data_IF_683746298718
#
_entry.id   IF_683746298718
#
_cell.length_a   1.000
_cell.length_b   1.000
_cell.length_c   1.000
_cell.angle_alpha   90.00
_cell.angle_beta   90.00
_cell.angle_gamma   90.00
#
_symmetry.space_group_name_H-M   'P 1'
#
loop_
_entity.id
_entity.type
_entity.pdbx_description
1 polymer ?
#
# COMPACT_ATOMS: atom_id res chain seq x y z
N UNK A 1 -12.21 3.58 15.60
CA UNK A 1 -11.83 3.22 14.70
C UNK A 1 -11.77 3.83 13.07
N UNK A 2 -10.93 4.34 12.73
CA UNK A 2 -10.61 4.57 11.43
C UNK A 2 -10.63 3.75 10.42
N UNK A 3 -11.42 3.98 9.18
CA UNK A 3 -11.49 3.03 7.88
C UNK A 3 -10.40 4.08 7.14
N UNK A 4 -10.06 3.06 5.83
CA UNK A 4 -9.32 3.88 4.97
C UNK A 4 -9.75 4.81 4.39
N UNK A 5 -10.81 4.70 4.08
CA UNK A 5 -11.71 5.79 2.86
C UNK A 5 -11.82 6.82 4.02
N UNK A 6 -11.77 7.08 5.43
CA UNK A 6 -11.84 8.27 6.17
C UNK A 6 -10.33 8.61 6.40
N UNK A 7 -9.42 7.80 6.26
CA UNK A 7 -7.96 8.41 6.27
C UNK A 7 -8.09 9.26 4.74
N UNK A 8 -8.57 8.21 4.19
CA UNK A 8 -8.37 9.61 2.29
C UNK A 8 -8.58 10.37 2.63
N UNK A 9 -9.34 10.73 2.87
CA UNK A 9 -10.63 11.99 3.07
C UNK A 9 -9.89 13.58 3.84
N UNK A 10 -9.16 12.98 4.97
CA UNK A 10 -8.43 13.92 5.59
C UNK A 10 -7.61 14.74 4.39
N UNK A 11 -8.16 16.23 4.56
CA UNK A 11 -7.42 17.55 3.74
C UNK A 11 -5.78 17.15 3.42
N UNK A 12 -5.07 17.23 4.64
CA UNK A 12 -3.56 16.69 4.63
C UNK A 12 -3.09 16.09 3.73
N UNK A 13 -4.09 14.65 3.43
CA UNK A 13 -3.43 13.69 2.69
C UNK A 13 -4.18 13.85 1.52
N UNK A 14 -4.80 14.63 1.05
CA UNK A 14 -5.92 14.81 -0.54
C UNK A 14 -4.74 14.64 -1.72
N UNK A 15 -3.20 14.55 -1.71
CA UNK A 15 -2.49 14.21 -2.56
C UNK A 15 -2.42 12.53 -2.48
N UNK A 16 -2.71 11.99 -1.77
CA UNK A 16 -2.56 10.42 -1.89
C UNK A 16 -3.84 9.80 -2.87
N UNK A 17 -3.33 8.97 -3.65
CA UNK A 17 -4.37 8.48 -5.53
C UNK A 17 -4.29 7.12 -4.76
N UNK A 18 -5.69 6.97 -5.43
CA UNK A 18 -6.22 5.27 -5.52
C UNK A 18 -5.12 4.52 -7.08
N UNK A 19 -4.30 3.81 -6.87
CA UNK A 19 -3.48 3.33 -7.53
C UNK A 19 -4.75 2.03 -8.77
N UNK A 20 -5.09 0.97 -7.62
CA UNK A 20 -5.62 0.20 -8.68
C UNK A 20 -7.46 0.80 -8.15
N UNK A 21 -8.36 -0.01 -9.51
CA UNK A 21 -9.78 0.53 -9.24
C UNK A 21 -10.80 -0.23 -8.86
N UNK A 22 -10.12 -1.58 -8.47
CA UNK A 22 -11.07 -2.54 -7.48
C UNK A 22 -10.64 -2.33 -6.20
N UNK A 23 -10.78 -1.57 -5.31
CA UNK A 23 -10.25 -1.68 -4.03
C UNK A 23 -11.30 -1.14 -2.97
N UNK A 24 -11.21 -2.06 -1.88
CA UNK A 24 -12.45 -1.99 -0.70
C UNK A 24 -11.81 -1.13 0.05
N UNK A 25 -12.30 0.17 0.22
CA UNK A 25 -12.19 1.28 1.05
C UNK A 25 -12.40 1.05 2.38
N UNK A 26 -13.51 0.09 2.54
CA UNK A 26 -13.99 0.21 3.96
C UNK A 26 -13.05 -0.94 4.76
N UNK A 27 -11.55 -1.02 4.73
CA UNK A 27 -11.15 -1.78 5.68
C UNK A 27 -10.05 -0.70 6.46
N UNK A 28 -10.72 -1.06 8.03
CA UNK A 28 -9.86 -0.57 9.23
C UNK A 28 -8.70 0.12 9.54
N UNK A 29 -8.10 0.78 10.09
CA UNK A 29 -6.68 1.45 9.83
C UNK A 29 -6.58 1.30 11.39
N UNK A 30 -6.07 0.47 11.98
CA UNK A 30 -5.87 0.62 13.23
C UNK A 30 -4.47 1.01 13.72
N UNK A 31 -3.29 1.26 12.78
CA UNK A 31 -1.75 1.46 12.92
C UNK A 31 -1.29 2.08 11.23
N UNK A 32 -0.10 3.09 11.03
CA UNK A 32 0.13 2.96 10.14
C UNK A 32 2.11 2.92 10.44
N UNK A 33 2.38 1.69 8.98
CA UNK A 33 3.70 1.60 9.58
C UNK A 33 4.68 1.98 8.28
N UNK A 34 6.16 2.69 8.87
CA UNK A 34 6.60 3.04 7.40
C UNK A 34 8.15 2.14 7.41
N UNK A 35 7.98 0.70 6.12
CA UNK A 35 8.88 0.43 6.12
C UNK A 35 9.48 -0.57 4.59
N UNK A 36 10.41 -0.55 4.92
CA UNK A 36 11.64 -1.07 3.40
C UNK A 36 11.78 -2.38 3.27
N UNK A 37 11.96 -3.30 4.43
CA UNK A 37 12.02 -4.72 4.54
C UNK A 37 11.47 -5.49 3.77
N UNK A 38 12.03 -6.44 3.28
CA UNK A 38 10.68 -7.21 1.87
C UNK A 38 10.18 -8.37 2.97
N UNK A 39 10.75 -8.86 4.69
CA UNK A 39 9.93 -9.64 5.39
C UNK A 39 8.77 -8.77 6.31
N UNK A 40 8.21 -8.39 5.73
CA UNK A 40 7.32 -6.99 6.31
C UNK A 40 6.44 -8.11 7.13
N UNK A 41 5.91 -9.00 6.73
CA UNK A 41 4.73 -9.97 7.25
C UNK A 41 4.94 -10.48 8.48
N UNK A 42 6.60 -10.18 8.73
CA UNK A 42 6.48 -11.34 10.18
C UNK A 42 6.57 -10.54 10.66
N UNK A 43 5.88 -9.44 11.21
CA UNK A 43 5.93 -8.67 11.98
C UNK A 43 4.94 -7.70 11.93
N UNK A 44 4.31 -7.62 10.76
CA UNK A 44 3.45 -6.06 10.95
C UNK A 44 1.92 -6.52 11.18
N UNK A 45 1.08 -5.93 12.09
CA UNK A 45 -0.18 -6.38 12.61
C UNK A 45 -1.29 -6.08 11.68
N UNK A 46 -2.05 -6.66 12.06
CA UNK A 46 -3.37 -6.42 11.39
C UNK A 46 -4.00 -5.39 11.05
N UNK A 47 -4.01 -4.57 10.06
CA UNK A 47 -5.49 -3.15 9.84
C UNK A 47 -4.37 -2.00 10.17
N UNK A 48 -3.15 -2.45 9.63
CA UNK A 48 -2.23 -1.79 9.04
C UNK A 48 -2.01 -1.20 7.75
N UNK A 49 -1.92 0.16 7.90
CA UNK A 49 -1.71 0.69 6.60
C UNK A 49 -0.18 0.94 6.38
N UNK A 50 0.62 0.33 5.40
CA UNK A 50 1.70 0.43 4.94
C UNK A 50 2.35 1.13 4.16
N UNK A 51 3.56 2.14 4.17
CA UNK A 51 4.20 3.06 3.38
C UNK A 51 5.44 2.93 3.42
N UNK A 52 5.76 2.43 1.89
CA UNK A 52 6.79 2.14 1.74
C UNK A 52 7.28 2.58 0.21
N UNK A 53 9.13 2.79 0.26
CA UNK A 53 9.55 3.50 -1.27
C UNK A 53 9.40 1.72 -2.37
N UNK A 54 9.54 1.08 -2.15
CA UNK A 54 9.08 -0.66 -2.52
C UNK A 54 10.78 -0.57 -3.16
N UNK A 55 11.97 -0.44 -2.44
CA UNK A 55 13.22 -0.52 -3.06
C UNK A 55 13.68 -2.07 -3.16
N UNK A 56 13.22 -2.82 -2.53
CA UNK A 56 13.31 -4.25 -2.61
C UNK A 56 13.28 -4.52 -3.93
N UNK A 57 11.97 -3.71 -4.40
CA UNK A 57 11.25 -4.83 -5.57
C UNK A 57 11.69 -3.80 -6.76
N UNK A 58 12.33 -2.90 -6.50
CA UNK A 58 12.76 -2.37 -8.02
C UNK A 58 13.54 -2.95 -8.94
N UNK A 59 14.09 -4.38 -8.79
CA UNK A 59 14.45 -5.46 -9.66
C UNK A 59 13.54 -6.55 -9.92
N UNK A 60 12.49 -6.39 -9.19
CA UNK A 60 11.39 -7.68 -9.43
C UNK A 60 10.27 -7.51 -8.78
N UNK A 61 9.45 -7.15 -9.78
CA UNK A 61 8.16 -5.97 -9.28
C UNK A 61 7.10 -7.59 -8.88
N UNK A 62 7.19 -9.24 -9.70
CA UNK A 62 6.82 -10.55 -9.29
C UNK A 62 6.58 -10.50 -7.70
N UNK A 63 7.63 -9.89 -7.07
CA UNK A 63 7.75 -10.17 -5.61
C UNK A 63 6.16 -9.19 -4.54
N UNK A 64 6.65 -7.98 -5.47
CA UNK A 64 4.70 -7.22 -4.92
C UNK A 64 3.80 -7.94 -4.61
N UNK A 65 3.43 -8.71 -6.04
CA UNK A 65 2.06 -9.70 -5.31
C UNK A 65 1.93 -10.50 -4.89
N UNK A 66 3.34 -11.26 -4.34
CA UNK A 66 2.89 -12.23 -3.26
C UNK A 66 3.13 -11.39 -1.94
N UNK A 67 3.53 -9.89 -1.63
CA UNK A 67 3.53 -9.29 -0.55
C UNK A 67 1.72 -8.51 -0.60
N UNK A 68 1.36 -8.64 -1.66
CA UNK A 68 -0.21 -8.39 -1.94
C UNK A 68 -1.03 -9.09 -1.20
N UNK A 69 -0.82 -10.28 -1.84
CA UNK A 69 -1.97 -11.64 -1.44
C UNK A 69 -1.56 -11.83 0.36
N UNK A 70 -0.18 -11.62 0.70
CA UNK A 70 0.39 -12.22 1.92
C UNK A 70 -0.43 -10.83 2.81
N UNK A 71 -0.42 -9.80 2.79
CA UNK A 71 -1.16 -8.47 3.40
C UNK A 71 -2.67 -8.26 3.04
N UNK A 72 -3.16 -9.04 2.07
CA UNK A 72 -4.48 -8.79 2.27
C UNK A 72 -5.04 -10.17 3.28
N UNK A 73 -3.97 -11.05 3.34
CA UNK A 73 -4.88 -12.48 4.02
C UNK A 73 -4.52 -11.78 5.51
N UNK A 74 -3.99 -11.32 6.58
CA UNK A 74 -3.69 -10.70 7.32
C UNK A 74 -4.97 -10.23 8.24
N UNK A 75 -5.46 -9.42 7.41
CA UNK A 75 -5.54 -8.06 6.61
C UNK A 75 -5.08 -7.11 6.94
N UNK A 76 -4.20 -6.73 6.22
CA UNK A 76 -3.98 -5.34 6.31
C UNK A 76 -5.01 -4.09 5.34
N UNK A 77 -4.75 -3.08 6.03
CA UNK A 77 -5.45 -1.51 5.15
C UNK A 77 -5.49 -1.63 3.97
N UNK A 78 -4.24 -1.51 3.43
CA UNK A 78 -3.56 -1.26 2.17
C UNK A 78 -1.98 -1.11 2.25
N UNK A 79 -1.71 -0.76 0.96
CA UNK A 79 -0.22 -0.59 0.90
C UNK A 79 0.09 0.97 -0.21
N UNK A 80 0.89 1.66 0.85
CA UNK A 80 1.65 3.01 0.09
C UNK A 80 2.82 2.88 -0.65
N UNK A 81 2.89 3.40 -1.69
CA UNK A 81 3.80 3.47 -2.31
C UNK A 81 4.39 4.99 -2.78
N UNK A 82 5.94 4.70 -2.80
CA UNK A 82 6.14 6.42 -3.14
C UNK A 82 6.72 6.19 -4.00
N UNK A 83 5.53 6.19 -5.54
CA UNK A 83 6.17 6.15 -6.83
C UNK A 83 6.88 7.24 -7.29
N UNK A 84 8.39 6.79 -8.19
CA UNK A 84 9.06 7.87 -8.52
C UNK A 84 10.26 7.75 -7.63
N UNK A 85 10.48 7.43 -6.32
CA UNK A 85 11.53 7.21 -5.75
C UNK A 85 12.73 5.95 -6.60
N UNK A 86 12.03 4.85 -6.42
CA UNK A 86 12.67 3.87 -7.17
C UNK A 86 11.83 2.71 -7.98
N UNK A 87 10.80 3.04 -8.22
CA UNK A 87 9.99 2.43 -8.91
C UNK A 87 9.14 3.57 -9.51
N UNK A 88 9.46 3.78 -11.05
CA UNK A 88 8.02 5.12 -11.69
C UNK A 88 6.74 4.49 -11.24
N UNK A 89 6.54 3.03 -12.15
CA UNK A 89 5.27 3.10 -12.66
C UNK A 89 5.52 1.16 -11.72
N UNK A 90 3.99 0.82 -11.28
CA UNK A 90 3.78 -0.68 -11.29
C UNK A 90 3.69 -0.94 -12.28
N UNK A 91 3.88 -2.35 -12.40
CA UNK A 91 3.54 -3.26 -13.78
C UNK A 91 2.42 -3.85 -13.48
N UNK A 92 1.88 -4.14 -14.67
CA UNK A 92 -0.10 -4.05 -14.90
C UNK A 92 -0.23 -5.19 -13.97
N UNK A 93 0.91 -6.58 -14.35
CA UNK A 93 0.54 -7.60 -12.87
C UNK A 93 0.46 -7.39 -11.71
N UNK A 94 1.03 -6.12 -11.07
CA UNK A 94 1.14 -5.57 -9.87
C UNK A 94 -0.47 -5.53 -9.37
N UNK A 95 -0.70 -4.54 -10.06
CA UNK A 95 -2.13 -3.79 -10.09
C UNK A 95 -3.36 -4.76 -10.28
N UNK A 96 -3.19 -6.25 -11.17
CA UNK A 96 -4.19 -6.55 -11.43
C UNK A 96 -4.32 -7.78 -10.49
N UNK A 97 -2.97 -8.07 -9.66
CA UNK A 97 -2.97 -8.29 -8.38
C UNK A 97 -3.92 -8.05 -7.23
N UNK A 98 -3.80 -6.69 -7.05
CA UNK A 98 -3.97 -6.32 -6.29
C UNK A 98 -6.11 -6.02 -6.50
N UNK A 99 -6.00 -5.71 -7.69
CA UNK A 99 -7.66 -5.33 -8.06
C UNK A 99 -8.21 -6.84 -7.66
N UNK A 100 -7.62 -8.02 -7.99
CA UNK A 100 -8.39 -9.20 -7.52
C UNK A 100 -8.64 -9.65 -6.51
N UNK A 101 -8.15 -8.91 -5.60
CA UNK A 101 -8.64 -9.13 -3.95
C UNK A 101 -9.20 -8.12 -3.31
N UNK A 102 -9.02 -7.24 -4.15
CA UNK A 102 -9.42 -5.51 -3.60
C UNK A 102 -8.45 -5.18 -2.67
N UNK A 103 -7.58 -5.08 -2.79
CA UNK A 103 -6.35 -5.05 -1.80
C UNK A 103 -6.74 -3.44 -2.31
N UNK A 104 -6.17 -2.31 -1.62
CA UNK A 104 -5.87 -1.33 -1.79
C UNK A 104 -4.34 -0.78 -2.23
N UNK A 105 -3.92 -0.37 -3.77
CA UNK A 105 -2.70 0.82 -3.70
C UNK A 105 -3.29 2.12 -4.00
N UNK A 106 -1.78 2.49 -3.22
CA UNK A 106 -2.15 4.13 -2.96
C UNK A 106 -0.54 4.87 -3.47
N UNK A 107 -0.76 5.57 -4.06
CA UNK A 107 0.43 6.66 -4.80
C UNK A 107 0.27 7.99 -3.53
N UNK A 108 1.41 7.47 -2.84
CA UNK A 108 2.27 8.94 -2.22
C UNK A 108 3.04 9.45 -2.84
N UNK A 109 2.66 10.49 -2.63
CA UNK A 109 4.14 11.92 -3.82
C UNK A 109 5.03 11.96 -3.03
N UNK A 110 5.78 11.81 -3.64
CA UNK A 110 7.39 11.63 -2.88
C UNK A 110 7.77 12.49 -1.84
N UNK A 111 7.34 14.29 -2.40
CA UNK A 111 7.44 15.14 -1.02
C UNK A 111 6.56 15.04 0.11
N UNK A 112 5.87 14.53 0.15
CA UNK A 112 4.45 14.15 1.13
C UNK A 112 4.83 13.74 2.28
N UNK A 113 5.65 14.14 3.45
CA UNK A 113 6.01 13.37 4.34
C UNK A 113 4.53 13.48 5.28
N UNK A 114 4.68 11.73 5.93
CA UNK A 114 3.76 11.22 7.01
C UNK A 114 4.04 11.27 8.00
N UNK A 115 5.76 11.45 8.41
CA UNK A 115 6.04 11.02 9.58
C UNK A 115 5.61 12.03 10.70
#
# INVERSE_FOLDING_TARGET
>A
MMYLNELLSIPTLQELTLINQNACLDRPVATIESTETPDVISYVPKNCFIITTAMAYKENQEKLCELILSLDKLPCAGLGIKLGRFIDELDPKVIQTADSVGFPLINIPIHLTLG
#
